data_IF_853315937051
#
_entry.id   IF_853315937051
#
_cell.length_a   1.000
_cell.length_b   1.000
_cell.length_c   1.000
_cell.angle_alpha   90.00
_cell.angle_beta   90.00
_cell.angle_gamma   90.00
#
_symmetry.space_group_name_H-M   'P 1'
#
loop_
_entity.id
_entity.type
_entity.pdbx_description
1 polymer ?
#
# COMPACT_ATOMS: atom_id res chain seq x y z
N UNK A 1 14.61 15.52 -14.82
CA UNK A 1 13.58 15.47 -15.28
C UNK A 1 13.26 14.98 -16.25
N UNK A 2 14.00 15.32 -17.43
CA UNK A 2 13.92 14.71 -18.90
C UNK A 2 14.53 13.13 -18.72
N UNK A 3 15.39 12.85 -17.85
CA UNK A 3 15.86 11.18 -17.55
C UNK A 3 14.70 10.33 -17.23
N UNK A 4 14.04 11.12 -16.10
CA UNK A 4 12.89 10.58 -15.36
C UNK A 4 11.63 9.98 -16.09
N UNK A 5 11.13 11.26 -16.60
CA UNK A 5 10.57 11.02 -18.15
C UNK A 5 10.27 9.81 -18.88
N UNK A 6 11.57 10.08 -19.50
CA UNK A 6 12.34 8.80 -20.69
C UNK A 6 12.21 7.67 -19.89
N UNK A 7 12.65 6.94 -18.43
CA UNK A 7 12.24 5.89 -17.72
C UNK A 7 10.76 5.46 -17.95
N UNK A 8 9.99 6.39 -17.42
CA UNK A 8 8.54 6.25 -16.91
C UNK A 8 8.05 6.00 -18.82
N UNK A 9 8.96 6.79 -19.92
CA UNK A 9 7.95 6.00 -21.25
C UNK A 9 8.38 4.66 -21.53
N UNK A 10 9.57 4.28 -21.04
CA UNK A 10 10.51 2.94 -21.39
C UNK A 10 9.47 1.98 -20.47
N UNK A 11 9.24 2.50 -19.36
CA UNK A 11 8.69 1.04 -18.73
C UNK A 11 6.76 1.17 -19.51
N UNK A 12 6.26 2.24 -19.65
CA UNK A 12 5.25 2.12 -20.07
C UNK A 12 4.70 1.05 -21.26
N UNK A 13 5.95 1.51 -22.21
CA UNK A 13 6.06 0.71 -23.51
C UNK A 13 6.53 -0.46 -23.23
N UNK A 14 7.28 -1.04 -21.87
CA UNK A 14 7.50 -2.78 -22.05
C UNK A 14 6.71 -3.31 -21.22
N UNK A 15 5.67 -2.96 -20.32
CA UNK A 15 4.82 -3.19 -19.89
C UNK A 15 3.69 -3.74 -21.14
N UNK A 16 3.36 -2.21 -21.96
CA UNK A 16 2.79 -2.89 -22.84
C UNK A 16 2.53 -3.94 -24.23
N UNK A 17 4.24 -3.89 -24.13
CA UNK A 17 5.08 -5.48 -24.56
C UNK A 17 4.31 -6.93 -23.99
N UNK A 18 4.77 -6.70 -22.49
CA UNK A 18 4.05 -8.12 -21.66
C UNK A 18 2.84 -7.84 -22.10
N UNK A 19 1.65 -7.00 -21.82
CA UNK A 19 0.41 -7.27 -22.52
C UNK A 19 0.34 -7.59 -23.85
N UNK A 20 0.47 -7.47 -24.78
CA UNK A 20 0.73 -8.22 -26.10
C UNK A 20 1.04 -9.27 -26.18
N UNK A 21 2.00 -9.71 -25.68
CA UNK A 21 2.93 -10.99 -25.76
C UNK A 21 2.13 -11.84 -25.00
N UNK A 22 1.45 -11.88 -23.93
CA UNK A 22 0.53 -12.36 -23.12
C UNK A 22 -0.41 -12.72 -24.08
N UNK A 23 -0.98 -11.79 -24.65
CA UNK A 23 -2.49 -11.94 -25.66
C UNK A 23 -2.02 -12.89 -27.08
N UNK A 24 -1.05 -12.57 -27.87
CA UNK A 24 -0.43 -13.65 -28.75
C UNK A 24 -0.29 -14.91 -28.50
N UNK A 25 0.23 -15.10 -26.82
CA UNK A 25 0.04 -16.17 -26.44
C UNK A 25 -0.87 -17.19 -26.25
N UNK A 26 -2.05 -16.14 -26.38
CA UNK A 26 -3.54 -17.18 -26.09
C UNK A 26 -3.42 -17.18 -24.43
N UNK A 27 -2.60 -16.65 -23.61
CA UNK A 27 -3.16 -17.19 -22.13
C UNK A 27 -3.15 -15.63 -21.07
N UNK A 28 -4.21 -14.97 -21.77
CA UNK A 28 -4.65 -13.35 -21.14
C UNK A 28 -5.60 -14.12 -20.27
N UNK A 29 -6.41 -14.65 -20.20
CA UNK A 29 -7.50 -15.24 -19.43
C UNK A 29 -6.70 -16.28 -18.12
N UNK A 30 -6.28 -16.54 -18.69
CA UNK A 30 -5.10 -17.44 -17.69
C UNK A 30 -4.08 -16.62 -16.84
N UNK A 31 -4.14 -15.16 -16.81
CA UNK A 31 -2.55 -14.36 -16.27
C UNK A 31 -3.64 -13.13 -15.71
N UNK A 32 -2.65 -12.99 -14.47
CA UNK A 32 -2.91 -12.04 -13.77
C UNK A 32 -2.08 -10.86 -14.03
N UNK A 33 -1.86 -9.85 -14.33
CA UNK A 33 -0.78 -9.00 -14.37
C UNK A 33 -1.29 -7.82 -13.60
N UNK A 34 -0.08 -7.78 -12.31
CA UNK A 34 -0.26 -6.32 -11.45
C UNK A 34 0.61 -5.40 -12.09
N UNK A 35 0.52 -4.11 -11.97
CA UNK A 35 1.38 -3.18 -12.20
C UNK A 35 1.34 -2.13 -10.79
N UNK A 36 2.43 -1.90 -9.97
CA UNK A 36 2.45 -1.38 -8.56
C UNK A 36 3.62 -0.78 -8.81
N UNK A 37 4.10 0.24 -7.71
CA UNK A 37 5.29 0.22 -7.66
C UNK A 37 5.47 -0.17 -5.61
N UNK A 38 6.74 -0.36 -5.12
CA UNK A 38 7.17 -0.57 -4.14
C UNK A 38 7.24 0.38 -2.41
N UNK A 39 7.18 1.77 -3.24
CA UNK A 39 6.97 2.50 -2.31
C UNK A 39 6.55 4.38 -3.16
N UNK A 40 6.35 4.89 -2.33
CA UNK A 40 6.25 6.31 -2.78
C UNK A 40 7.37 7.12 -4.07
N UNK A 41 7.14 8.35 -4.49
CA UNK A 41 8.43 9.04 -5.08
C UNK A 41 9.84 9.11 -4.30
N UNK A 42 10.53 9.05 -4.73
CA UNK A 42 11.88 9.43 -4.39
C UNK A 42 12.47 11.11 -4.70
N UNK A 43 13.61 10.91 -4.25
CA UNK A 43 14.35 12.87 -4.74
C UNK A 43 15.77 12.20 -5.19
N UNK A 44 16.15 10.81 -5.46
CA UNK A 44 17.50 10.21 -5.54
C UNK A 44 17.80 10.50 -6.91
N UNK A 45 19.13 10.69 -7.23
CA UNK A 45 18.97 10.96 -9.01
C UNK A 45 19.16 12.12 -9.41
N UNK A 46 19.03 13.13 -8.52
CA UNK A 46 18.62 14.49 -8.59
C UNK A 46 17.27 14.61 -9.28
N UNK A 47 16.53 13.65 -9.36
CA UNK A 47 14.82 13.81 -9.37
C UNK A 47 14.60 14.64 -8.41
N UNK A 48 13.15 15.62 -8.41
CA UNK A 48 12.04 16.12 -7.94
C UNK A 48 11.25 15.49 -7.40
N UNK A 49 10.69 15.31 -6.57
CA UNK A 49 9.60 14.66 -6.25
C UNK A 49 8.20 15.34 -7.17
N UNK A 50 8.25 16.55 -6.40
CA UNK A 50 7.90 17.66 -6.46
C UNK A 50 7.22 18.33 -8.40
N UNK A 51 8.37 17.88 -9.61
CA UNK A 51 8.44 18.41 -10.35
C UNK A 51 6.94 17.99 -11.10
N UNK A 52 6.75 15.94 -10.91
CA UNK A 52 5.73 15.98 -11.82
C UNK A 52 4.91 15.48 -10.69
N UNK A 53 4.80 16.22 -9.36
CA UNK A 53 3.57 16.03 -8.64
C UNK A 53 3.41 14.36 -8.22
N UNK A 54 4.03 13.69 -8.34
CA UNK A 54 4.49 12.05 -8.56
C UNK A 54 3.16 11.22 -7.36
N UNK A 55 3.09 11.75 -6.11
CA UNK A 55 2.25 11.65 -5.22
C UNK A 55 0.70 12.15 -4.87
N UNK A 56 1.00 13.13 -6.19
CA UNK A 56 -0.41 14.05 -6.07
C UNK A 56 -0.71 14.94 -4.80
N UNK A 57 -2.13 14.78 -4.42
CA UNK A 57 -2.15 15.46 -2.78
C UNK A 57 -2.05 14.84 -1.69
N UNK A 58 -1.01 13.59 -1.91
CA UNK A 58 -0.65 12.76 -0.21
C UNK A 58 0.54 13.18 0.06
N UNK A 59 0.85 13.57 0.90
CA UNK A 59 1.92 14.48 2.37
C UNK A 59 2.83 12.91 2.39
N UNK A 60 4.24 13.62 2.07
CA UNK A 60 5.92 12.49 2.16
C UNK A 60 5.93 11.85 0.31
N UNK A 61 6.93 11.09 0.58
CA UNK A 61 7.78 10.40 -0.29
C UNK A 61 8.27 9.21 0.31
N UNK A 62 8.85 8.71 -0.72
CA UNK A 62 9.81 7.47 0.07
C UNK A 62 10.65 7.36 0.93
N UNK A 63 10.41 6.71 2.22
CA UNK A 63 10.80 6.73 3.47
C UNK A 63 9.79 7.32 4.68
N UNK A 64 9.02 7.70 4.08
CA UNK A 64 7.95 8.65 5.17
C UNK A 64 6.63 7.42 5.34
N UNK A 65 6.06 7.62 6.24
CA UNK A 65 5.00 6.86 6.84
C UNK A 65 3.63 7.21 6.44
N UNK A 66 3.62 8.56 5.89
CA UNK A 66 2.27 9.55 5.35
C UNK A 66 2.22 8.74 3.91
N UNK A 67 1.03 9.12 3.44
CA UNK A 67 0.28 8.63 2.71
C UNK A 67 0.99 8.77 1.44
N UNK A 68 1.64 9.71 1.00
CA UNK A 68 2.34 9.64 -0.01
C UNK A 68 3.83 8.81 -0.09
N UNK A 69 4.35 8.49 1.06
CA UNK A 69 5.25 7.75 0.98
C UNK A 69 4.63 6.07 1.31
N UNK A 70 3.78 5.24 1.29
CA UNK A 70 3.23 4.34 1.42
C UNK A 70 2.11 4.28 0.21
N UNK A 71 1.69 4.85 0.29
CA UNK A 71 0.61 4.71 -1.09
C UNK A 71 0.42 4.74 -2.54
N UNK A 72 0.46 3.51 -2.98
CA UNK A 72 0.95 3.41 -4.34
C UNK A 72 0.01 3.48 -5.20
N UNK A 73 0.14 3.52 -6.82
CA UNK A 73 -0.41 3.39 -7.56
C UNK A 73 -0.57 1.85 -8.12
N UNK A 74 -1.67 1.18 -8.09
CA UNK A 74 -2.23 0.07 -8.34
C UNK A 74 -3.28 -0.20 -9.63
N UNK A 75 -2.48 -1.63 -10.71
CA UNK A 75 -3.34 -1.68 -11.76
C UNK A 75 -3.49 -3.14 -11.96
N UNK A 76 -4.72 -3.65 -12.07
CA UNK A 76 -4.49 -5.39 -12.24
C UNK A 76 -5.05 -5.30 -13.18
N UNK A 77 -5.22 -6.40 -14.10
CA UNK A 77 -5.41 -6.58 -15.78
C UNK A 77 -5.15 -8.29 -15.45
N UNK A 78 -6.70 -8.52 -16.39
CA UNK A 78 -7.09 -9.94 -16.11
C UNK A 78 -8.61 -9.90 -16.70
N UNK A 79 -7.84 -10.37 -18.48
CA UNK A 79 -9.31 -10.47 -19.01
C UNK A 79 -10.55 -11.56 -18.74
N UNK A 80 -11.41 -10.99 -18.39
CA UNK A 80 -12.65 -12.25 -17.99
C UNK A 80 -12.74 -12.36 -16.45
N UNK A 81 -11.96 -11.73 -16.01
CA UNK A 81 -12.08 -12.11 -14.49
C UNK A 81 -11.72 -10.77 -14.11
N UNK A 82 -11.18 -9.61 -14.40
CA UNK A 82 -11.06 -7.96 -13.95
C UNK A 82 -11.87 -7.21 -14.52
N UNK A 83 -12.94 -6.81 -14.29
CA UNK A 83 -13.81 -5.89 -14.69
C UNK A 83 -13.00 -4.68 -15.73
N UNK A 84 -13.07 -4.21 -17.33
CA UNK A 84 -12.34 -3.33 -17.50
C UNK A 84 -12.81 -1.89 -16.77
N UNK A 85 -11.79 -1.07 -16.66
CA UNK A 85 -12.11 0.27 -16.18
C UNK A 85 -13.00 0.53 -14.85
N UNK A 86 -13.14 -0.38 -13.92
CA UNK A 86 -13.71 -0.87 -12.70
C UNK A 86 -12.03 -0.13 -11.73
N UNK A 87 -12.74 0.11 -10.30
CA UNK A 87 -11.90 0.64 -9.78
C UNK A 87 -12.31 0.52 -8.45
N UNK A 88 -11.49 0.35 -7.31
CA UNK A 88 -12.06 -0.01 -5.74
C UNK A 88 -11.29 0.23 -4.70
N UNK A 89 -11.72 0.95 -3.75
CA UNK A 89 -11.01 1.40 -2.72
C UNK A 89 -10.38 0.25 -1.50
N UNK A 90 -10.57 -0.78 -1.85
CA UNK A 90 -10.49 -1.70 -1.34
C UNK A 90 -8.85 -1.65 -0.48
N UNK A 91 -8.38 -2.25 0.86
CA UNK A 91 -6.85 -1.44 1.21
C UNK A 91 -6.43 -2.92 1.58
N UNK A 92 -5.18 -3.23 0.53
CA UNK A 92 -4.60 -3.90 0.37
C UNK A 92 -3.17 -3.31 0.59
N UNK A 93 -1.59 -4.21 1.29
CA UNK A 93 -0.66 -4.25 1.15
C UNK A 93 0.21 -5.29 0.05
N UNK A 94 1.57 -5.39 -0.20
CA UNK A 94 2.18 -6.56 -0.48
C UNK A 94 2.24 -8.06 -0.22
N UNK A 95 2.08 -7.70 1.21
CA UNK A 95 1.81 -8.99 2.16
C UNK A 95 0.67 -9.62 1.61
N UNK A 96 -0.12 -9.06 0.91
CA UNK A 96 -1.56 -9.91 0.79
C UNK A 96 -1.30 -10.55 -0.48
N UNK A 97 -0.04 -10.24 -1.28
CA UNK A 97 0.06 -10.84 -2.49
C UNK A 97 0.17 -12.60 -2.20
N UNK A 98 0.94 -12.96 -0.71
CA UNK A 98 1.00 -14.17 -0.63
C UNK A 98 -0.66 -14.96 -0.71
N UNK A 99 -1.76 -14.76 0.15
CA UNK A 99 -2.54 -15.45 0.26
C UNK A 99 -3.52 -15.04 -1.07
N UNK A 100 -3.69 -14.05 -1.41
CA UNK A 100 -4.33 -14.27 -2.91
C UNK A 100 -3.80 -14.68 -3.88
N UNK A 101 -2.37 -15.00 -4.13
CA UNK A 101 -1.62 -16.04 -4.94
C UNK A 101 -1.94 -17.68 -4.35
N UNK A 102 -1.89 -17.75 -3.29
CA UNK A 102 -2.26 -19.08 -2.42
C UNK A 102 -3.51 -19.40 -2.97
N UNK A 103 -4.74 -18.86 -3.41
CA UNK A 103 -5.62 -19.00 -3.37
C UNK A 103 -6.09 -18.99 -4.65
N UNK A 104 -6.14 -17.97 -5.47
CA UNK A 104 -5.58 -18.19 -6.97
C UNK A 104 -5.58 -19.99 -7.57
N UNK A 105 -3.80 -20.27 -6.79
CA UNK A 105 -3.96 -21.53 -6.76
C UNK A 105 -4.46 -22.59 -6.69
N UNK A 106 -5.86 -22.47 -5.90
CA UNK A 106 -6.71 -23.69 -5.67
C UNK A 106 -4.60 -24.22 -4.12
N UNK A 107 -4.10 -23.10 -3.59
CA UNK A 107 -3.44 -24.13 -2.50
C UNK A 107 -3.56 -23.14 -1.10
N UNK A 108 -3.15 -23.57 -0.31
CA UNK A 108 -3.26 -22.49 1.28
C UNK A 108 -2.01 -21.77 1.59
N UNK A 109 -2.06 -20.40 1.77
CA UNK A 109 -1.47 -19.87 2.37
C UNK A 109 -0.21 -20.41 3.65
N UNK A 110 0.64 -20.12 4.15
CA UNK A 110 1.20 -19.85 5.14
C UNK A 110 0.33 -19.79 6.49
N UNK A 111 -0.17 -20.48 7.73
CA UNK A 111 -0.75 -20.18 8.35
C UNK A 111 -0.55 -18.69 9.68
N UNK A 112 0.76 -18.74 9.35
CA UNK A 112 1.17 -17.33 10.47
C UNK A 112 1.79 -16.51 9.53
N UNK A 113 1.34 -15.84 9.07
CA UNK A 113 1.43 -14.38 8.00
C UNK A 113 0.17 -13.47 7.69
N UNK A 114 0.60 -12.16 8.09
CA UNK A 114 -0.11 -11.08 8.13
C UNK A 114 -0.70 -10.84 6.38
N UNK A 115 -1.12 -11.78 6.14
CA UNK A 115 -1.53 -12.01 4.50
C UNK A 115 -3.12 -11.62 4.78
N UNK A 116 -4.04 -11.06 3.81
CA UNK A 116 -5.34 -11.23 3.69
C UNK A 116 -5.36 -11.39 2.05
N UNK A 117 -6.49 -12.33 1.30
CA UNK A 117 -6.82 -12.15 -0.03
C UNK A 117 -7.48 -11.05 0.12
N UNK A 118 -7.17 -10.53 -2.01
CA UNK A 118 -8.14 -9.57 -2.04
C UNK A 118 -8.85 -10.15 -3.43
N UNK A 119 -8.64 -11.16 -3.59
CA UNK A 119 -9.22 -11.98 -5.09
C UNK A 119 -10.81 -11.54 -5.17
N UNK A 120 -11.20 -12.03 -4.05
CA UNK A 120 -12.90 -10.86 -4.26
C UNK A 120 -13.02 -9.74 -4.86
N UNK A 121 -11.99 -8.85 -4.60
CA UNK A 121 -12.31 -7.48 -5.04
C UNK A 121 -11.79 -7.60 -6.35
N UNK A 122 -10.67 -8.01 -7.20
CA UNK A 122 -10.21 -8.31 -8.01
C UNK A 122 -11.12 -8.35 -8.80
N UNK A 123 -12.02 -9.78 -8.45
CA UNK A 123 -12.99 -10.30 -9.46
C UNK A 123 -14.46 -9.58 -9.19
N UNK A 124 -14.50 -8.45 -8.45
CA UNK A 124 -16.03 -7.28 -8.69
C UNK A 124 -16.45 -7.71 -8.23
N UNK A 125 -16.67 -9.08 -6.73
CA UNK A 125 -17.62 -9.42 -5.99
C UNK A 125 -17.76 -7.92 -5.01
N UNK A 126 -19.01 -7.92 -4.46
CA UNK A 126 -19.51 -7.02 -3.35
C UNK A 126 -18.45 -7.12 -2.27
N UNK A 127 -18.87 -5.50 -1.96
CA UNK A 127 -17.65 -5.59 -1.00
C UNK A 127 -17.86 -6.55 0.80
N UNK A 128 -19.36 -7.15 0.69
CA UNK A 128 -19.96 -8.36 1.80
C UNK A 128 -19.03 -8.94 1.61
N UNK A 129 -18.64 -9.73 0.19
CA UNK A 129 -18.10 -11.02 -0.02
C UNK A 129 -16.16 -10.80 0.08
N UNK A 130 -15.90 -9.69 0.26
CA UNK A 130 -14.70 -9.34 0.51
C UNK A 130 -14.62 -9.45 2.03
N UNK A 131 -13.53 -10.37 2.58
CA UNK A 131 -12.91 -10.86 4.30
C UNK A 131 -12.77 -9.51 4.75
N UNK A 132 -13.34 -8.74 5.91
CA UNK A 132 -13.13 -8.18 6.60
C UNK A 132 -11.15 -8.19 7.37
N UNK A 133 -10.63 -7.18 6.84
CA UNK A 133 -9.35 -7.51 7.05
C UNK A 133 -8.69 -8.19 8.47
N UNK A 134 -7.81 -9.11 8.55
CA UNK A 134 -7.23 -10.00 9.93
C UNK A 134 -6.84 -9.33 10.26
N UNK A 135 -5.56 -9.44 8.96
CA UNK A 135 -4.11 -8.87 10.14
C UNK A 135 -4.60 -7.04 9.77
N UNK A 136 -3.64 -6.40 10.87
CA UNK A 136 -3.21 -5.04 10.64
C UNK A 136 -2.70 -4.51 10.03
N UNK A 137 -2.89 -3.15 9.07
CA UNK A 137 -2.02 -2.57 8.30
C UNK A 137 -0.99 -1.81 9.22
N UNK A 138 0.28 -2.26 9.31
CA UNK A 138 1.50 -1.85 10.10
C UNK A 138 2.57 -1.61 9.27
N UNK A 139 3.29 -0.81 9.57
CA UNK A 139 4.48 -0.43 9.35
C UNK A 139 5.60 0.07 10.02
N UNK A 140 7.16 -0.63 10.31
CA UNK A 140 7.83 0.15 10.66
C UNK A 140 8.86 0.49 9.61
N UNK A 141 9.82 2.23 10.05
CA UNK A 141 10.65 2.28 9.55
C UNK A 141 11.91 2.88 10.17
N UNK A 142 13.33 2.57 10.23
CA UNK A 142 13.83 3.05 11.12
C UNK A 142 15.23 4.43 10.80
N UNK A 143 15.24 5.05 9.21
CA UNK A 143 15.98 5.82 9.15
C UNK A 143 14.99 7.03 9.17
N UNK A 144 15.79 8.25 9.38
CA UNK A 144 14.58 9.49 9.27
C UNK A 144 14.29 9.67 10.66
N UNK A 145 15.08 9.38 11.52
CA UNK A 145 15.00 9.09 13.19
C UNK A 145 13.90 8.12 13.38
N UNK A 146 13.66 6.80 12.85
CA UNK A 146 12.56 6.13 13.36
C UNK A 146 11.02 6.39 12.82
N UNK A 147 10.16 5.36 12.71
CA UNK A 147 8.78 5.60 12.83
C UNK A 147 8.26 4.59 12.78
N UNK A 148 6.55 4.98 13.36
CA UNK A 148 5.90 3.48 13.55
C UNK A 148 4.59 4.06 12.58
N UNK A 149 3.90 3.41 12.03
CA UNK A 149 2.38 3.74 11.26
C UNK A 149 1.40 2.58 11.47
N UNK A 150 0.39 2.84 12.21
CA UNK A 150 -1.04 1.48 11.77
C UNK A 150 -2.13 2.19 10.99
N UNK A 151 -2.82 1.79 11.01
CA UNK A 151 -4.13 2.10 10.00
C UNK A 151 -5.43 1.15 11.14
N UNK A 152 -6.27 1.44 11.38
CA UNK A 152 -7.56 1.10 11.93
C UNK A 152 -9.03 1.64 11.31
N UNK A 153 -9.79 1.17 10.92
CA UNK A 153 -10.53 1.65 10.36
C UNK A 153 -10.33 2.37 9.06
N UNK A 154 -11.09 3.91 9.55
CA UNK A 154 -10.77 5.46 8.99
C UNK A 154 -9.40 6.20 9.36
N UNK A 155 -8.72 5.72 10.20
CA UNK A 155 -7.77 6.37 11.10
C UNK A 155 -6.43 6.07 11.21
N UNK A 156 -5.59 6.80 10.42
CA UNK A 156 -4.09 6.53 10.78
C UNK A 156 -3.58 7.27 11.95
N UNK A 157 -2.69 6.65 12.56
CA UNK A 157 -1.76 7.09 13.82
C UNK A 157 -0.44 6.68 13.23
N UNK A 158 0.71 7.88 13.47
CA UNK A 158 2.09 7.81 13.36
C UNK A 158 2.65 7.95 14.82
N UNK A 159 3.90 7.36 15.06
CA UNK A 159 4.67 7.52 15.76
C UNK A 159 6.05 7.67 15.70
N UNK A 160 6.40 8.90 16.23
CA UNK A 160 8.12 9.57 15.83
C UNK A 160 8.61 10.21 16.53
N UNK A 161 10.00 9.77 17.25
CA UNK A 161 10.49 8.54 16.73
C UNK A 161 9.40 7.32 17.49
N UNK A 162 9.89 5.68 17.05
CA UNK A 162 9.31 4.64 17.44
C UNK A 162 9.45 4.57 18.80
N UNK A 163 8.31 4.21 19.57
CA UNK A 163 8.32 3.70 20.93
C UNK A 163 8.20 5.13 21.60
N UNK A 164 8.85 6.18 21.43
CA UNK A 164 8.93 7.19 22.54
C UNK A 164 8.33 8.44 22.40
N UNK A 165 7.98 8.53 20.82
CA UNK A 165 7.48 9.99 19.88
C UNK A 165 6.10 9.98 20.30
N UNK A 166 5.58 11.56 20.23
CA UNK A 166 4.02 11.62 20.19
C UNK A 166 3.50 10.89 19.06
N UNK A 167 2.07 10.20 19.53
CA UNK A 167 1.31 9.69 18.22
C UNK A 167 0.55 10.97 17.08
N UNK A 168 0.27 11.31 16.01
CA UNK A 168 -0.32 12.21 15.60
C UNK A 168 -1.24 11.11 15.08
N UNK A 169 -2.57 11.66 14.57
CA UNK A 169 -3.78 11.04 14.30
C UNK A 169 -4.25 11.30 13.25
N UNK A 170 -4.27 11.22 12.16
CA UNK A 170 -5.74 11.48 10.91
C UNK A 170 -6.87 10.57 11.13
N UNK A 171 -7.76 11.48 10.04
CA UNK A 171 -8.81 10.54 9.64
C UNK A 171 -8.86 10.49 8.29
N UNK A 172 -8.26 9.69 7.67
CA UNK A 172 -8.27 9.44 6.46
C UNK A 172 -9.73 9.53 5.49
N UNK A 173 -10.54 9.23 6.02
CA UNK A 173 -12.22 9.33 5.25
C UNK A 173 -12.23 10.91 4.72
N UNK A 174 -11.64 12.10 5.09
CA UNK A 174 -11.82 13.09 4.64
C UNK A 174 -10.61 13.61 4.33
N UNK A 175 -9.28 13.62 5.10
CA UNK A 175 -8.12 14.60 5.26
C UNK A 175 -6.90 13.40 4.78
N UNK A 176 -7.38 13.16 3.26
CA UNK A 176 -5.92 12.38 2.86
C UNK A 176 -5.05 13.06 2.50
N UNK A 177 -4.57 14.00 3.03
CA UNK A 177 -3.23 14.63 2.85
C UNK A 177 -3.00 14.94 4.59
N UNK A 178 -3.31 14.28 5.40
CA UNK A 178 -2.62 14.15 6.45
C UNK A 178 -2.21 15.55 7.36
N UNK A 179 -3.27 16.84 7.52
CA UNK A 179 -2.69 17.84 8.09
C UNK A 179 -3.18 18.39 8.94
N UNK A 180 -4.52 17.68 9.42
CA UNK A 180 -5.41 17.62 10.57
C UNK A 180 -5.47 17.16 11.64
N UNK A 181 -4.31 16.78 12.81
CA UNK A 181 -3.95 15.93 13.64
C UNK A 181 -4.99 15.92 14.78
N UNK A 182 -5.67 15.02 14.97
CA UNK A 182 -6.67 15.26 15.94
C UNK A 182 -6.13 14.23 17.38
N UNK A 183 -4.94 14.22 17.20
CA UNK A 183 -4.61 13.80 19.23
C UNK A 183 -5.17 14.27 19.99
N UNK A 184 -5.06 15.61 19.89
CA UNK A 184 -5.45 16.00 21.46
C UNK A 184 -6.61 16.41 21.29
N UNK A 185 -8.03 15.87 20.48
CA UNK A 185 -9.05 16.05 20.59
C UNK A 185 -9.42 14.72 20.92
N UNK A 186 -9.03 13.75 20.19
CA UNK A 186 -9.47 12.06 20.76
C UNK A 186 -8.34 11.29 21.33
N UNK A 187 -7.89 11.49 22.69
CA UNK A 187 -6.65 10.80 23.46
C UNK A 187 -7.84 9.41 23.81
N UNK A 188 -8.79 8.97 23.71
CA UNK A 188 -9.25 7.54 23.47
C UNK A 188 -8.37 6.98 22.11
N UNK A 189 -8.22 7.15 21.29
CA UNK A 189 -7.95 6.94 20.06
C UNK A 189 -6.55 6.44 19.89
N UNK A 190 -6.04 7.82 20.96
CA UNK A 190 -4.73 7.42 20.51
C UNK A 190 -3.86 6.75 20.99
N UNK A 191 -4.86 6.51 22.81
CA UNK A 191 -4.53 5.24 23.88
C UNK A 191 -4.66 4.29 22.75
N UNK A 192 -5.37 3.56 21.99
CA UNK A 192 -5.69 2.67 21.24
C UNK A 192 -4.69 2.48 20.24
N UNK A 193 -4.23 3.75 19.48
CA UNK A 193 -3.18 3.72 18.38
C UNK A 193 -2.44 3.06 19.05
N UNK A 194 -1.37 3.73 20.59
CA UNK A 194 -0.12 3.04 21.05
C UNK A 194 -0.84 1.80 21.65
N UNK A 195 -1.80 1.17 21.75
CA UNK A 195 -1.43 -0.30 22.12
C UNK A 195 -1.72 -1.05 20.92
N UNK A 196 -2.40 -0.42 19.49
CA UNK A 196 -1.96 -1.70 18.83
C UNK A 196 -0.49 -1.32 17.49
N UNK A 197 0.41 -0.01 17.97
CA UNK A 197 1.56 0.09 17.69
C UNK A 197 2.47 -0.45 18.15
N UNK A 198 2.26 -1.12 19.46
CA UNK A 198 3.04 -1.74 20.43
C UNK A 198 2.95 -3.58 20.38
N UNK A 199 1.59 -3.69 20.36
CA UNK A 199 1.13 -5.58 19.55
C UNK A 199 1.34 -5.66 18.46
N UNK A 200 1.79 -4.81 17.34
CA UNK A 200 2.03 -4.83 15.93
C UNK A 200 3.42 -5.09 15.95
N UNK A 201 4.44 -4.78 16.86
CA UNK A 201 6.04 -4.64 17.00
C UNK A 201 6.50 -5.94 17.01
N UNK A 202 7.15 -6.70 16.26
CA UNK A 202 7.82 -8.03 16.31
C UNK A 202 9.50 -7.62 16.88
N UNK A 203 10.03 -7.44 17.77
CA UNK A 203 11.50 -7.08 18.55
C UNK A 203 12.40 -8.57 17.26
N UNK A 204 13.49 -7.83 16.75
CA UNK A 204 14.08 -8.54 15.92
C UNK A 204 15.52 -8.37 15.80
N UNK A 205 16.51 -9.40 16.24
CA UNK A 205 18.06 -8.92 16.68
C UNK A 205 18.61 -8.35 15.20
N UNK A 206 18.20 -8.44 13.90
CA UNK A 206 18.51 -7.46 12.70
C UNK A 206 17.83 -6.24 12.40
N UNK A 207 16.72 -5.94 13.44
CA UNK A 207 15.99 -4.63 13.25
C UNK A 207 16.23 -3.95 13.74
N UNK A 208 17.15 -2.69 14.32
CA UNK A 208 17.50 -2.12 15.53
C UNK A 208 17.56 -1.00 15.34
#
# INVERSE_FOLDING_TARGET
EKGFAAMIKNIDRDVGKVLDLVTELGVAKDTLVIFTSDNGPHQEGGHKADFFDSNGRYVGIKRDLTEGGIRVPTIAWWPGSVKAGSADDHQWYFGDCMATFAELAATKAPEDIDSDSFLPTLQGNPPEKQWARKSRLYWEFLERGSAQAVRFGKWKAIRQPMFTGPIRLYDLSFDHEEKKDHAKHRPDLVKHAADLLDQCHEPDPNWK
#
